data_IF_647756018093
#
_entry.id   IF_647756018093
#
_cell.length_a   1.000
_cell.length_b   1.000
_cell.length_c   1.000
_cell.angle_alpha   90.00
_cell.angle_beta   90.00
_cell.angle_gamma   90.00
#
_symmetry.space_group_name_H-M   'P 1'
#
loop_
_entity.id
_entity.type
_entity.pdbx_description
1 polymer ?
#
# COMPACT_ATOMS: atom_id res chain seq x y z
N UNK A 1 -15.73 -12.75 13.51
CA UNK A 1 -16.25 -11.27 14.26
C UNK A 1 -17.48 -12.01 15.34
N UNK A 2 -18.08 -12.22 14.75
CA UNK A 2 -19.62 -12.97 15.49
C UNK A 2 -19.24 -13.67 16.59
N UNK A 3 -18.75 -14.84 16.25
CA UNK A 3 -18.28 -16.05 17.60
C UNK A 3 -17.38 -15.56 18.25
N UNK A 4 -16.56 -14.83 18.18
CA UNK A 4 -15.71 -14.02 18.69
C UNK A 4 -16.22 -13.34 19.98
N UNK A 5 -17.34 -12.56 19.45
CA UNK A 5 -17.88 -11.33 20.28
C UNK A 5 -18.93 -12.47 20.86
N UNK A 6 -19.47 -13.27 20.69
CA UNK A 6 -20.31 -14.97 21.31
C UNK A 6 -19.48 -15.35 22.59
N UNK A 7 -18.42 -15.54 22.39
CA UNK A 7 -17.36 -16.41 23.31
C UNK A 7 -16.85 -15.30 24.50
N UNK A 8 -16.43 -14.23 23.76
CA UNK A 8 -16.11 -13.15 25.32
C UNK A 8 -17.61 -12.77 26.02
N UNK A 9 -18.43 -12.43 25.41
CA UNK A 9 -19.75 -11.88 26.16
C UNK A 9 -20.18 -13.42 27.00
N UNK A 10 -19.89 -14.34 26.74
CA UNK A 10 -20.00 -15.67 27.34
C UNK A 10 -19.50 -16.04 28.73
N UNK A 11 -17.86 -15.43 28.63
CA UNK A 11 -16.99 -15.37 29.61
C UNK A 11 -16.91 -14.37 30.85
N UNK A 12 -18.05 -13.30 30.13
CA UNK A 12 -18.07 -12.06 31.38
C UNK A 12 -18.57 -12.29 32.19
N UNK A 13 -18.40 -12.08 33.83
CA UNK A 13 -19.40 -11.94 34.41
C UNK A 13 -20.06 -13.22 35.03
N UNK A 14 -19.30 -14.20 34.86
CA UNK A 14 -19.95 -15.72 35.12
C UNK A 14 -19.58 -15.78 36.94
N UNK A 15 -20.68 -16.28 37.18
CA UNK A 15 -21.08 -16.27 38.64
C UNK A 15 -19.67 -17.35 39.32
N UNK A 16 -19.09 -17.87 40.51
CA UNK A 16 -18.59 -18.88 41.25
C UNK A 16 -19.45 -20.13 41.48
N UNK A 17 -19.81 -20.47 40.34
CA UNK A 17 -21.19 -21.74 40.18
C UNK A 17 -20.21 -22.97 39.63
N UNK A 18 -21.25 -23.76 39.35
CA UNK A 18 -21.40 -24.61 38.35
C UNK A 18 -20.64 -24.10 36.73
N UNK A 19 -21.20 -22.79 36.09
CA UNK A 19 -20.65 -22.28 35.14
C UNK A 19 -21.16 -22.99 33.91
N UNK A 20 -22.43 -23.25 34.07
CA UNK A 20 -23.28 -24.64 32.98
C UNK A 20 -23.18 -23.22 31.47
N UNK A 21 -23.21 -21.80 31.50
CA UNK A 21 -22.90 -21.37 30.75
C UNK A 21 -21.70 -21.32 29.49
N UNK A 22 -20.62 -21.92 29.91
CA UNK A 22 -19.75 -21.97 29.51
C UNK A 22 -19.99 -23.34 28.20
N UNK A 23 -21.26 -23.90 28.05
CA UNK A 23 -21.16 -25.15 27.77
C UNK A 23 -21.93 -24.49 26.37
N UNK A 24 -22.32 -23.32 25.95
CA UNK A 24 -22.46 -22.48 25.20
C UNK A 24 -21.39 -21.80 24.04
N UNK A 25 -19.79 -22.11 24.39
CA UNK A 25 -18.42 -22.08 23.74
C UNK A 25 -18.49 -22.74 22.36
N UNK A 26 -19.18 -23.95 22.63
CA UNK A 26 -18.76 -25.04 21.13
C UNK A 26 -19.27 -24.76 19.94
N UNK A 27 -20.96 -24.58 20.07
CA UNK A 27 -21.22 -23.54 18.67
C UNK A 27 -20.58 -22.90 17.78
N UNK A 28 -20.15 -21.58 18.59
CA UNK A 28 -19.42 -20.83 18.30
C UNK A 28 -17.87 -21.32 17.82
N UNK A 29 -17.27 -21.70 18.34
CA UNK A 29 -15.75 -22.26 18.12
C UNK A 29 -15.70 -23.26 16.93
N UNK A 30 -16.70 -24.13 16.97
CA UNK A 30 -17.02 -25.16 16.09
C UNK A 30 -16.97 -24.59 14.52
N UNK A 31 -18.25 -23.61 14.62
CA UNK A 31 -18.43 -22.89 13.32
C UNK A 31 -17.29 -21.87 12.81
N UNK A 32 -16.77 -21.61 14.07
CA UNK A 32 -15.35 -20.69 13.41
C UNK A 32 -14.25 -21.73 13.24
N UNK A 33 -14.17 -22.81 13.20
CA UNK A 33 -13.24 -23.64 12.79
C UNK A 33 -13.81 -24.34 11.15
N UNK A 34 -15.09 -24.66 11.54
CA UNK A 34 -15.79 -24.75 9.72
C UNK A 34 -15.31 -23.60 8.69
N UNK A 35 -15.71 -22.76 9.15
CA UNK A 35 -15.38 -21.71 8.34
C UNK A 35 -14.55 -21.16 8.17
N UNK A 36 -13.33 -21.01 9.01
CA UNK A 36 -12.06 -20.57 8.58
C UNK A 36 -11.28 -21.94 7.84
N UNK A 37 -11.59 -22.69 8.10
CA UNK A 37 -10.51 -24.17 7.64
C UNK A 37 -11.13 -24.28 5.68
N UNK A 38 -12.85 -23.82 5.57
CA UNK A 38 -13.15 -23.75 4.46
C UNK A 38 -12.42 -22.84 3.42
N UNK A 39 -12.62 -21.63 4.45
CA UNK A 39 -11.89 -20.03 3.81
C UNK A 39 -10.25 -20.42 3.70
N UNK A 40 -9.43 -20.87 4.26
CA UNK A 40 -8.18 -21.11 3.97
C UNK A 40 -8.05 -22.29 2.45
N UNK A 41 -9.03 -23.53 3.04
CA UNK A 41 -8.70 -23.99 1.70
C UNK A 41 -8.98 -23.28 0.04
N UNK A 42 -10.19 -22.62 0.38
CA UNK A 42 -10.61 -21.94 -0.72
C UNK A 42 -9.74 -20.76 -1.48
N UNK A 43 -9.20 -20.09 -0.58
CA UNK A 43 -7.70 -18.99 -0.58
C UNK A 43 -6.63 -19.27 -1.30
N UNK A 44 -6.42 -20.53 -0.78
CA UNK A 44 -4.86 -21.28 -1.30
C UNK A 44 -5.50 -21.76 -2.66
N UNK A 45 -6.46 -22.73 -3.06
CA UNK A 45 -7.06 -22.68 -4.56
C UNK A 45 -7.08 -22.00 -5.60
N UNK A 46 -7.69 -20.53 -4.84
CA UNK A 46 -7.72 -19.30 -5.15
C UNK A 46 -6.11 -18.68 -5.63
N UNK A 47 -5.24 -18.64 -4.54
CA UNK A 47 -4.14 -17.80 -5.26
C UNK A 47 -3.16 -18.99 -5.92
N UNK A 48 -3.01 -20.94 -5.85
CA UNK A 48 -2.45 -21.34 -6.91
C UNK A 48 -3.36 -21.27 -8.43
N UNK A 49 -4.00 -21.05 -8.56
CA UNK A 49 -4.52 -20.54 -10.18
C UNK A 49 -4.17 -19.19 -10.39
N UNK A 50 -4.10 -18.48 -9.72
CA UNK A 50 -4.04 -16.65 -9.80
C UNK A 50 -2.25 -16.53 -10.64
N UNK A 51 -3.22 -15.65 -11.92
CA UNK A 51 -1.99 -15.00 -12.14
C UNK A 51 -1.92 -13.82 -12.79
N UNK A 52 -0.76 -12.87 -12.71
CA UNK A 52 -0.51 -11.37 -12.81
C UNK A 52 -0.60 -11.00 -14.53
N UNK A 53 -1.53 -10.39 -14.70
CA UNK A 53 -1.37 -9.47 -16.30
C UNK A 53 -0.45 -8.47 -15.77
N UNK A 54 0.86 -8.83 -15.79
CA UNK A 54 1.65 -7.71 -16.02
C UNK A 54 1.48 -6.17 -16.96
N UNK A 55 1.01 -6.35 -17.98
CA UNK A 55 0.71 -5.32 -19.15
C UNK A 55 -0.49 -4.98 -18.47
N UNK A 56 -1.51 -4.98 -17.72
CA UNK A 56 -2.74 -4.38 -17.20
C UNK A 56 -1.73 -3.42 -15.99
N UNK A 57 -0.88 -4.44 -15.00
CA UNK A 57 -0.40 -3.83 -13.99
C UNK A 57 0.23 -2.82 -14.79
N UNK A 58 1.25 -2.59 -15.89
CA UNK A 58 1.96 -1.74 -16.35
C UNK A 58 1.29 -0.62 -16.66
N UNK A 59 0.26 -0.73 -17.32
CA UNK A 59 -0.38 0.47 -17.63
C UNK A 59 -1.04 1.17 -16.77
N UNK A 60 -1.03 0.69 -15.61
CA UNK A 60 -2.13 1.35 -14.06
C UNK A 60 -1.09 2.05 -13.87
N UNK A 61 0.57 1.74 -13.60
CA UNK A 61 1.63 1.82 -12.90
C UNK A 61 1.76 3.36 -13.40
N UNK A 62 1.47 3.11 -15.09
CA UNK A 62 2.24 4.60 -15.68
C UNK A 62 1.18 5.91 -15.64
N UNK A 63 0.59 6.11 -14.85
CA UNK A 63 0.12 7.47 -14.79
C UNK A 63 1.19 8.14 -13.78
N UNK A 64 1.70 9.39 -14.25
CA UNK A 64 2.62 10.03 -13.55
C UNK A 64 1.92 10.89 -12.35
N UNK A 65 0.79 10.87 -11.94
CA UNK A 65 0.02 11.70 -11.10
C UNK A 65 0.41 10.67 -9.85
N UNK A 66 0.74 9.37 -10.05
CA UNK A 66 1.13 8.86 -8.73
C UNK A 66 1.76 8.51 -8.29
N UNK A 67 3.17 9.52 -8.86
CA UNK A 67 4.28 9.91 -8.36
C UNK A 67 4.48 11.62 -7.94
N UNK A 68 3.26 12.35 -8.01
CA UNK A 68 3.38 13.28 -7.44
C UNK A 68 3.53 13.83 -6.19
N UNK A 69 3.36 12.69 -5.10
CA UNK A 69 3.75 13.08 -3.97
C UNK A 69 5.41 12.95 -3.74
N UNK A 70 6.04 12.12 -4.76
CA UNK A 70 7.64 12.15 -4.69
C UNK A 70 8.11 13.57 -5.30
N UNK A 71 7.56 13.74 -6.51
CA UNK A 71 7.68 15.26 -6.64
C UNK A 71 7.55 16.07 -5.31
N UNK A 72 6.94 16.29 -4.67
CA UNK A 72 7.11 17.35 -3.49
C UNK A 72 8.21 16.67 -2.49
N UNK A 73 8.12 15.40 -2.00
CA UNK A 73 9.50 15.32 -1.40
C UNK A 73 10.72 15.71 -2.72
N UNK A 74 10.74 15.91 -3.61
CA UNK A 74 11.90 16.49 -4.71
C UNK A 74 12.15 17.87 -4.10
N UNK A 75 11.04 18.63 -4.30
CA UNK A 75 11.26 19.61 -3.84
C UNK A 75 11.69 20.03 -2.72
N UNK A 76 11.27 19.60 -1.68
CA UNK A 76 11.49 19.47 -0.34
C UNK A 76 13.46 19.06 -0.28
N UNK A 77 13.97 18.21 -0.60
CA UNK A 77 15.19 17.82 -0.82
C UNK A 77 15.92 18.65 -1.30
N UNK A 78 15.03 19.74 -1.99
CA UNK A 78 15.76 21.21 -2.82
C UNK A 78 16.05 22.14 -1.85
N UNK A 79 15.33 21.99 -0.40
CA UNK A 79 14.82 23.05 0.35
C UNK A 79 13.59 24.12 0.84
N UNK A 80 12.71 23.53 -0.02
CA UNK A 80 11.36 23.82 -0.24
C UNK A 80 10.61 22.96 1.02
N UNK A 81 10.03 24.24 1.80
CA UNK A 81 9.01 23.95 3.22
C UNK A 81 8.17 22.46 2.59
N UNK A 82 7.65 21.63 3.25
CA UNK A 82 7.14 20.67 2.78
C UNK A 82 5.67 21.28 2.18
N UNK A 83 4.90 22.34 2.92
CA UNK A 83 3.94 23.37 2.42
C UNK A 83 3.68 23.94 1.26
N UNK A 84 4.95 24.34 1.35
CA UNK A 84 4.99 24.87 -0.23
C UNK A 84 5.36 24.12 -1.07
N UNK A 85 5.95 22.95 -1.38
CA UNK A 85 6.33 22.04 -1.89
C UNK A 85 4.70 21.10 -2.32
N UNK A 86 4.12 20.92 -1.41
CA UNK A 86 2.37 20.60 -1.86
C UNK A 86 1.60 21.16 -2.85
N UNK A 87 1.80 22.84 -2.36
CA UNK A 87 1.08 23.94 -3.56
C UNK A 87 1.24 23.91 -4.61
N UNK A 88 2.86 23.59 -4.45
CA UNK A 88 3.65 23.97 -6.46
C UNK A 88 2.88 22.67 -7.05
N UNK A 89 3.16 21.11 -6.26
CA UNK A 89 3.25 20.13 -7.25
C UNK A 89 1.39 20.61 -7.22
N UNK A 90 0.60 20.94 -6.90
CA UNK A 90 -0.91 21.25 -7.15
C UNK A 90 -1.59 21.85 -8.37
N UNK A 91 -0.45 23.14 -8.08
CA UNK A 91 -0.23 24.12 -9.10
C UNK A 91 -0.20 23.46 -10.88
N UNK A 92 1.33 22.57 -10.66
CA UNK A 92 1.97 21.88 -11.83
C UNK A 92 0.37 20.69 -12.66
N UNK A 93 -0.19 20.13 -11.56
CA UNK A 93 -1.18 19.05 -11.54
C UNK A 93 -2.21 19.69 -12.59
N UNK A 94 -2.65 21.17 -11.88
CA UNK A 94 -3.99 22.30 -12.32
C UNK A 94 -3.09 22.66 -13.94
N UNK A 95 -2.04 22.48 -13.90
CA UNK A 95 -1.60 23.45 -15.50
C UNK A 95 -1.99 22.55 -16.41
N UNK A 96 -1.27 20.96 -15.84
CA UNK A 96 -1.02 19.71 -16.88
C UNK A 96 -2.43 19.43 -17.22
N UNK A 97 -3.75 18.98 -16.49
CA UNK A 97 -4.96 18.93 -16.59
C UNK A 97 -5.72 20.35 -17.30
N UNK A 98 -4.84 22.01 -17.54
CA UNK A 98 -5.41 22.36 -18.64
C UNK A 98 -5.13 22.63 -20.01
N UNK A 99 -3.72 22.22 -19.22
CA UNK A 99 -3.28 22.02 -20.86
C UNK A 99 -3.30 20.27 -21.54
N UNK A 100 -4.34 19.58 -20.50
CA UNK A 100 -4.18 18.09 -21.77
C UNK A 100 -3.02 17.58 -21.61
N UNK A 101 -2.07 17.50 -20.70
CA UNK A 101 -0.95 16.93 -21.09
C UNK A 101 -0.96 16.01 -19.90
N UNK A 102 0.17 14.73 -19.65
CA UNK A 102 0.81 14.28 -18.14
C UNK A 102 1.80 15.13 -18.02
N UNK A 103 1.68 14.72 -16.31
CA UNK A 103 2.18 15.75 -15.64
C UNK A 103 3.35 15.79 -15.96
N UNK A 104 4.71 14.49 -16.24
CA UNK A 104 5.76 14.70 -16.50
C UNK A 104 6.13 14.92 -17.69
N UNK A 105 5.03 15.38 -18.92
CA UNK A 105 5.15 15.84 -20.53
C UNK A 105 4.57 17.83 -20.21
N UNK A 106 4.72 18.38 -18.86
CA UNK A 106 5.18 20.06 -18.93
C UNK A 106 6.22 20.33 -19.40
N UNK A 107 6.05 21.47 -20.03
CA UNK A 107 7.49 22.05 -20.88
C UNK A 107 7.99 22.98 -19.76
N UNK A 108 9.45 22.95 -20.03
CA UNK A 108 10.39 23.37 -18.97
C UNK A 108 9.96 24.85 -18.54
N UNK A 109 9.58 25.73 -19.27
CA UNK A 109 10.02 27.19 -19.39
C UNK A 109 8.37 26.90 -18.66
N UNK A 110 6.91 26.64 -18.37
CA UNK A 110 6.15 26.54 -17.81
C UNK A 110 6.16 25.98 -16.17
N UNK A 111 7.04 24.97 -16.40
CA UNK A 111 7.43 24.39 -14.55
C UNK A 111 8.28 25.08 -14.33
N UNK A 112 9.16 25.97 -14.84
CA UNK A 112 10.50 26.94 -14.32
C UNK A 112 9.50 28.43 -13.74
N UNK A 113 8.47 28.60 -14.57
CA UNK A 113 7.49 29.89 -13.98
C UNK A 113 6.90 29.55 -12.75
N UNK A 114 6.40 28.32 -12.42
CA UNK A 114 5.76 27.86 -11.20
C UNK A 114 6.62 27.91 -9.93
N UNK A 115 8.00 27.70 -9.83
CA UNK A 115 9.24 27.25 -8.80
C UNK A 115 10.91 26.77 -9.70
N UNK A 116 11.41 27.74 -9.05
CA UNK A 116 12.68 27.63 -9.44
C UNK A 116 13.43 26.47 -9.02
N UNK A 117 13.07 25.62 -7.95
CA UNK A 117 13.75 24.32 -7.94
C UNK A 117 13.47 23.19 -8.46
N UNK A 118 12.01 23.68 -9.66
CA UNK A 118 11.82 22.03 -10.29
C UNK A 118 13.40 22.79 -11.62
N UNK A 119 14.47 22.06 -10.77
CA UNK A 119 15.14 22.14 -12.16
C UNK A 119 15.35 20.70 -13.29
N UNK A 120 16.33 21.07 -14.31
CA UNK A 120 16.14 20.09 -15.33
C UNK A 120 16.32 18.53 -15.05
N UNK A 121 16.43 18.06 -13.85
CA UNK A 121 16.26 16.64 -13.68
C UNK A 121 14.56 16.41 -12.77
N UNK A 122 14.02 17.34 -12.38
CA UNK A 122 12.56 16.91 -11.94
C UNK A 122 11.91 15.75 -12.84
N UNK A 123 12.13 15.89 -13.87
CA UNK A 123 11.52 14.66 -14.74
C UNK A 123 11.82 13.28 -14.43
N UNK A 124 12.98 13.14 -13.61
CA UNK A 124 13.71 11.55 -13.03
C UNK A 124 13.02 11.20 -12.08
N UNK A 125 12.03 12.18 -11.25
CA UNK A 125 11.27 11.52 -10.07
C UNK A 125 10.03 10.64 -11.00
N UNK A 126 9.11 11.05 -11.93
CA UNK A 126 9.27 9.72 -12.70
C UNK A 126 9.20 8.82 -12.92
N UNK A 127 10.35 8.42 -12.58
CA UNK A 127 10.61 6.52 -12.80
C UNK A 127 10.35 6.17 -11.69
N UNK A 128 9.81 4.94 -12.13
CA UNK A 128 9.14 4.00 -11.21
C UNK A 128 10.33 2.68 -10.41
N UNK A 129 12.04 2.79 -11.41
CA UNK A 129 12.54 1.90 -10.97
C UNK A 129 13.66 3.06 -9.54
N UNK A 130 13.47 4.91 -9.94
CA UNK A 130 14.06 5.18 -9.12
C UNK A 130 13.17 5.37 -7.64
N UNK A 131 11.60 5.63 -7.98
CA UNK A 131 10.92 5.47 -7.57
C UNK A 131 10.80 4.64 -5.64
N UNK A 132 11.37 3.25 -6.50
CA UNK A 132 11.25 1.88 -5.80
C UNK A 132 12.18 1.84 -5.04
N UNK A 133 13.87 2.39 -5.53
CA UNK A 133 15.05 2.40 -4.92
C UNK A 133 15.16 3.45 -4.07
N UNK A 134 14.74 4.06 -3.69
CA UNK A 134 14.40 4.96 -2.54
C UNK A 134 13.83 4.69 -1.44
N UNK A 135 13.11 4.00 -1.38
CA UNK A 135 12.21 2.78 -0.61
C UNK A 135 12.73 1.88 0.00
N UNK A 136 13.95 2.02 0.55
CA UNK A 136 14.95 1.31 0.96
C UNK A 136 15.10 0.57 2.46
N UNK A 137 14.08 1.56 3.38
CA UNK A 137 13.70 1.53 4.66
C UNK A 137 13.28 -0.21 5.66
N UNK A 138 13.52 -0.35 6.64
CA UNK A 138 12.44 -1.61 6.63
C UNK A 138 10.75 -1.61 6.64
N UNK A 139 9.89 -2.34 5.73
CA UNK A 139 8.75 -2.35 6.02
C UNK A 139 8.22 -1.38 4.45
N UNK A 140 9.05 -0.53 3.43
CA UNK A 140 9.13 -0.03 2.70
C UNK A 140 9.00 -0.96 1.47
N UNK A 141 8.79 -0.47 0.28
CA UNK A 141 8.40 -1.83 -1.18
C UNK A 141 9.60 -1.48 -2.25
N UNK A 142 10.78 -1.16 -1.47
CA UNK A 142 12.12 -1.29 -1.87
C UNK A 142 12.57 -2.78 -2.30
N UNK A 143 13.27 -2.73 -3.26
CA UNK A 143 14.18 -4.27 -3.95
C UNK A 143 14.11 -5.21 -3.22
N UNK A 144 15.16 -4.38 -2.05
CA UNK A 144 16.02 -5.35 -1.26
C UNK A 144 15.37 -5.83 -0.20
N UNK A 145 14.58 -4.67 0.49
CA UNK A 145 13.02 -5.04 1.70
C UNK A 145 12.16 -6.28 1.37
N UNK A 146 11.72 -6.01 -0.43
CA UNK A 146 11.11 -7.42 -0.40
C UNK A 146 11.82 -8.33 -0.96
N UNK A 147 12.88 -8.41 -1.29
CA UNK A 147 13.73 -9.85 -1.16
C UNK A 147 14.01 -10.25 0.37
N UNK A 148 14.57 -9.58 1.14
CA UNK A 148 14.38 -9.60 2.73
C UNK A 148 12.91 -10.48 3.14
N UNK A 149 11.87 -9.66 2.44
CA UNK A 149 10.92 -10.46 3.37
C UNK A 149 10.42 -11.85 2.29
N UNK A 150 10.55 -12.14 1.23
CA UNK A 150 10.03 -12.96 0.42
C UNK A 150 10.87 -14.17 0.84
N UNK A 151 12.29 -14.03 1.26
CA UNK A 151 13.21 -15.03 1.87
C UNK A 151 12.69 -15.54 3.37
N UNK A 152 12.73 -14.60 4.44
CA UNK A 152 11.75 -14.79 5.22
C UNK A 152 10.82 -15.86 5.23
N UNK A 153 9.74 -15.15 4.36
CA UNK A 153 8.63 -16.20 4.51
C UNK A 153 8.63 -17.59 3.97
N UNK A 154 9.89 -17.75 2.61
CA UNK A 154 10.21 -18.78 2.35
C UNK A 154 10.87 -19.85 3.67
N UNK A 155 11.91 -19.43 4.22
CA UNK A 155 12.66 -20.59 5.19
C UNK A 155 11.75 -20.21 6.53
N UNK A 156 10.52 -19.25 6.78
CA UNK A 156 9.50 -20.11 7.91
C UNK A 156 8.58 -21.09 7.26
N UNK A 157 8.52 -21.26 5.78
CA UNK A 157 7.58 -22.08 5.46
C UNK A 157 8.18 -23.45 4.94
N UNK A 158 9.45 -23.51 5.46
CA UNK A 158 9.89 -24.96 5.02
C UNK A 158 9.68 -26.09 5.76
N UNK A 159 9.02 -25.68 7.20
CA UNK A 159 8.74 -26.50 7.96
C UNK A 159 7.35 -26.74 8.21
#
# INVERSE_FOLDING_TARGET
>A
QGNLQTLLTLVKGLPLTYNRDLQEDKPPVFDSFEQLSLSLEVLAGTLSGAGMNSEACAKAVADPLLLATDLADYLVRKGVPFRDAHHVVGELVALAEDKQVPLNELGDPDVSMIHEALSADWREVFSLDKAFASRERPGMPGPSQISLQINRWREMLKD
#
